data_IF_332992256788
#
_entry.id   IF_332992256788
#
_cell.length_a   1.000
_cell.length_b   1.000
_cell.length_c   1.000
_cell.angle_alpha   90.00
_cell.angle_beta   90.00
_cell.angle_gamma   90.00
#
_symmetry.space_group_name_H-M   'P 1'
#
loop_
_entity.id
_entity.type
_entity.pdbx_description
1 polymer ?
#
# COMPACT_ATOMS: atom_id res chain seq x y z
N UNK A 1 -12.55 -30.84 -3.22
CA UNK A 1 -13.93 -29.42 -2.85
C UNK A 1 -13.29 -28.15 -3.61
N UNK A 2 -13.48 -28.35 -4.75
CA UNK A 2 -12.92 -26.79 -5.79
C UNK A 2 -13.75 -26.23 -4.78
N UNK A 3 -15.21 -25.58 -4.25
CA UNK A 3 -15.82 -24.79 -3.73
C UNK A 3 -14.88 -24.31 -2.69
N UNK A 4 -14.53 -24.79 -1.22
CA UNK A 4 -13.52 -24.33 -0.62
C UNK A 4 -11.92 -23.84 -0.99
N UNK A 5 -11.32 -24.11 -2.14
CA UNK A 5 -10.04 -23.79 -2.36
C UNK A 5 -10.32 -22.27 -2.85
N UNK A 6 -9.41 -21.70 -2.05
CA UNK A 6 -8.52 -19.95 -2.69
C UNK A 6 -7.51 -20.46 -3.53
N UNK A 7 -8.14 -19.45 -4.75
CA UNK A 7 -7.35 -19.20 -5.95
C UNK A 7 -6.53 -17.86 -6.07
N UNK A 8 -5.34 -17.81 -5.92
CA UNK A 8 -4.41 -16.91 -6.12
C UNK A 8 -3.12 -17.20 -7.72
N UNK A 9 -2.83 -16.04 -8.09
CA UNK A 9 -1.95 -15.94 -9.09
C UNK A 9 -0.27 -16.08 -8.45
N UNK A 10 -0.32 -15.26 -7.39
CA UNK A 10 0.99 -15.17 -6.80
C UNK A 10 0.70 -14.51 -5.40
N UNK A 11 1.86 -14.37 -4.38
CA UNK A 11 1.64 -14.61 -3.16
C UNK A 11 2.93 -13.99 -2.43
N UNK A 12 3.45 -14.02 -1.23
CA UNK A 12 4.40 -13.53 -0.74
C UNK A 12 5.74 -14.56 -1.11
N UNK A 13 5.62 -16.10 -1.36
CA UNK A 13 6.14 -16.96 -1.37
C UNK A 13 6.99 -16.75 -2.79
N UNK A 14 6.15 -16.64 -4.16
CA UNK A 14 6.20 -16.76 -5.69
C UNK A 14 6.49 -14.93 -5.65
N UNK A 15 6.45 -14.29 -4.89
CA UNK A 15 6.89 -12.94 -5.82
C UNK A 15 8.44 -12.07 -5.30
N UNK A 16 8.57 -11.60 -6.84
CA UNK A 16 9.82 -10.97 -7.25
C UNK A 16 10.14 -10.30 -5.60
N UNK A 17 11.39 -10.21 -5.01
CA UNK A 17 11.78 -9.81 -3.85
C UNK A 17 13.36 -9.12 -4.27
N UNK A 18 14.46 -9.91 -4.90
CA UNK A 18 15.70 -9.31 -5.25
C UNK A 18 15.74 -10.15 -7.07
N UNK A 19 16.99 -10.05 -7.13
CA UNK A 19 17.67 -10.77 -8.40
C UNK A 19 18.19 -12.28 -7.88
N UNK A 20 18.70 -12.19 -6.23
CA UNK A 20 18.33 -13.15 -5.90
C UNK A 20 17.56 -14.81 -4.98
N UNK A 21 16.50 -13.21 -4.77
CA UNK A 21 15.33 -13.70 -4.13
C UNK A 21 14.24 -13.74 -4.83
N UNK A 22 13.83 -14.95 -5.40
CA UNK A 22 12.79 -15.14 -6.16
C UNK A 22 12.02 -16.05 -6.70
N UNK A 23 10.85 -16.70 -6.43
CA UNK A 23 10.31 -17.95 -6.85
C UNK A 23 8.93 -17.54 -7.56
N UNK A 24 9.55 -18.22 -8.90
CA UNK A 24 8.55 -17.97 -10.45
C UNK A 24 8.04 -17.01 -10.66
N UNK A 25 8.20 -15.68 -9.93
CA UNK A 25 7.19 -14.46 -10.09
C UNK A 25 6.46 -14.40 -11.35
N UNK A 26 4.77 -13.39 -11.10
CA UNK A 26 4.48 -12.84 -12.22
C UNK A 26 5.31 -11.42 -12.89
N UNK A 27 6.45 -11.70 -13.87
CA UNK A 27 6.87 -10.68 -14.75
C UNK A 27 6.16 -9.90 -15.89
N UNK A 28 5.37 -10.66 -16.17
CA UNK A 28 4.50 -10.08 -17.38
C UNK A 28 3.16 -10.26 -17.30
N UNK A 29 2.72 -9.35 -18.03
CA UNK A 29 0.85 -10.41 -18.49
C UNK A 29 0.04 -10.23 -16.61
N UNK A 30 0.39 -9.23 -15.86
CA UNK A 30 -0.08 -9.41 -14.36
C UNK A 30 -1.74 -8.72 -14.42
N UNK A 31 -2.06 -8.00 -15.39
CA UNK A 31 -3.57 -8.07 -15.34
C UNK A 31 -4.29 -9.41 -15.94
N UNK A 32 -3.85 -9.68 -17.34
CA UNK A 32 -4.46 -10.97 -17.96
C UNK A 32 -4.41 -11.86 -16.81
N UNK A 33 -3.35 -12.02 -16.02
CA UNK A 33 -3.13 -12.88 -15.25
C UNK A 33 -4.67 -12.92 -13.66
N UNK A 34 -4.83 -11.54 -13.32
CA UNK A 34 -5.70 -11.54 -12.36
C UNK A 34 -6.98 -11.43 -13.13
N UNK A 35 -7.23 -11.00 -14.69
CA UNK A 35 -8.67 -10.99 -15.05
C UNK A 35 -8.98 -12.33 -15.45
N UNK A 36 -7.34 -13.33 -15.06
CA UNK A 36 -8.21 -14.68 -15.62
C UNK A 36 -8.50 -15.63 -14.45
N UNK A 37 -8.24 -14.98 -13.27
CA UNK A 37 -8.17 -15.51 -11.72
C UNK A 37 -9.51 -15.40 -11.28
N UNK A 38 -10.04 -13.98 -11.55
CA UNK A 38 -11.16 -13.26 -11.31
C UNK A 38 -12.26 -13.77 -11.97
N UNK A 39 -12.28 -13.87 -13.00
CA UNK A 39 -12.95 -14.81 -14.07
C UNK A 39 -13.71 -16.21 -14.21
N UNK A 40 -12.60 -16.86 -12.98
CA UNK A 40 -13.02 -18.55 -12.88
C UNK A 40 -13.62 -18.43 -11.98
N UNK A 41 -14.02 -19.88 -11.53
CA UNK A 41 -15.09 -20.52 -10.03
C UNK A 41 -13.73 -20.18 -8.78
N UNK A 42 -14.35 -19.68 -7.94
CA UNK A 42 -13.65 -20.04 -6.89
C UNK A 42 -13.49 -19.08 -5.54
N UNK A 43 -12.77 -18.68 -5.17
CA UNK A 43 -12.90 -17.85 -3.66
C UNK A 43 -11.67 -17.04 -4.11
N UNK A 44 -11.39 -16.10 -4.95
CA UNK A 44 -10.00 -15.61 -5.28
C UNK A 44 -9.43 -14.84 -4.42
N UNK A 45 -8.17 -14.75 -4.08
CA UNK A 45 -7.33 -14.08 -3.65
C UNK A 45 -6.17 -12.82 -4.14
N UNK A 46 -6.55 -11.43 -4.68
CA UNK A 46 -5.58 -10.88 -4.81
C UNK A 46 -4.53 -10.37 -4.46
N UNK A 47 -3.08 -10.69 -4.74
CA UNK A 47 -2.34 -10.39 -4.39
C UNK A 47 -2.12 -8.45 -3.85
N UNK A 48 -1.79 -8.19 -2.55
CA UNK A 48 -1.52 -7.06 -2.39
C UNK A 48 -0.91 -5.99 -2.84
N UNK A 49 0.31 -6.61 -3.44
CA UNK A 49 1.01 -5.74 -4.21
C UNK A 49 0.57 -5.28 -6.17
N UNK A 50 -0.45 -6.68 -6.20
CA UNK A 50 -0.67 -6.06 -7.64
C UNK A 50 -2.11 -5.00 -7.15
N UNK A 51 -2.24 -5.15 -6.28
CA UNK A 51 -3.92 -3.75 -5.50
C UNK A 51 -3.59 -3.05 -5.43
N UNK A 52 -2.17 -2.61 -4.77
CA UNK A 52 -1.64 -1.20 -4.25
C UNK A 52 -0.48 -0.59 -5.21
N UNK A 53 -0.20 -1.41 -6.46
CA UNK A 53 0.23 -1.04 -7.65
C UNK A 53 -1.02 -0.10 -8.48
N UNK A 54 -0.66 1.15 -8.42
CA UNK A 54 -1.40 2.36 -9.26
C UNK A 54 -2.00 1.90 -10.64
N UNK A 55 -0.72 1.67 -11.66
CA UNK A 55 -0.77 0.72 -12.63
C UNK A 55 -1.85 -0.54 -12.71
N UNK A 56 -2.08 -1.01 -12.00
CA UNK A 56 -2.99 -2.15 -12.11
C UNK A 56 -4.29 -2.35 -10.76
N UNK A 57 -4.07 -1.38 -9.77
CA UNK A 57 -5.53 -1.11 -9.22
C UNK A 57 -6.93 -0.99 -9.86
N UNK A 58 -6.80 -0.19 -10.62
CA UNK A 58 -8.15 0.11 -11.20
C UNK A 58 -8.54 -0.43 -11.93
N UNK A 59 -7.60 -1.25 -12.53
CA UNK A 59 -8.42 -2.52 -13.88
C UNK A 59 -8.98 -3.65 -12.84
N UNK A 60 -7.61 -3.93 -12.06
CA UNK A 60 -7.74 -5.21 -10.95
C UNK A 60 -9.76 -4.77 -10.10
N UNK A 61 -9.63 -3.79 -10.00
CA UNK A 61 -11.23 -2.82 -9.22
C UNK A 61 -12.05 -3.46 -10.23
N UNK A 62 -12.00 -3.03 -11.62
CA UNK A 62 -12.55 -3.51 -12.55
C UNK A 62 -13.31 -4.87 -12.89
N UNK A 63 -12.65 -5.20 -12.88
CA UNK A 63 -12.56 -6.85 -12.81
C UNK A 63 -13.72 -8.10 -11.95
N UNK A 64 -13.04 -7.31 -10.27
CA UNK A 64 -13.62 -7.37 -9.20
C UNK A 64 -14.88 -6.88 -9.15
N UNK A 65 -15.38 -6.12 -9.74
CA UNK A 65 -16.61 -5.41 -10.04
C UNK A 65 -17.55 -5.64 -11.08
N UNK A 66 -17.03 -5.97 -12.21
CA UNK A 66 -17.41 -7.42 -13.09
C UNK A 66 -17.96 -8.54 -12.84
N UNK A 67 -17.22 -9.33 -11.84
CA UNK A 67 -17.42 -10.34 -11.23
C UNK A 67 -18.21 -10.39 -9.97
N UNK A 68 -18.31 -9.37 -9.61
CA UNK A 68 -19.65 -8.95 -8.69
C UNK A 68 -20.73 -9.24 -9.16
N UNK A 69 -20.83 -8.20 -10.62
CA UNK A 69 -22.28 -7.38 -11.44
C UNK A 69 -22.92 -9.16 -12.02
N UNK A 70 -21.53 -9.80 -12.08
CA UNK A 70 -22.37 -11.21 -13.02
C UNK A 70 -22.42 -12.40 -12.02
N UNK A 71 -22.45 -11.70 -10.97
CA UNK A 71 -22.72 -13.22 -9.97
C UNK A 71 -21.71 -14.24 -9.73
N UNK A 72 -20.20 -14.23 -10.29
CA UNK A 72 -19.20 -14.98 -10.33
C UNK A 72 -18.89 -15.86 -9.20
N UNK A 73 -19.15 -16.85 -8.35
CA UNK A 73 -18.63 -17.79 -7.04
C UNK A 73 -17.79 -19.32 -7.38
N UNK A 74 -17.89 -19.22 -6.23
CA UNK A 74 -17.17 -20.73 -6.01
C UNK A 74 -17.53 -22.02 -6.27
N UNK A 75 -19.10 -21.88 -6.83
CA UNK A 75 -20.12 -22.97 -7.56
C UNK A 75 -20.60 -22.85 -8.67
N UNK A 76 -19.71 -21.81 -9.10
CA UNK A 76 -20.09 -20.90 -10.67
C UNK A 76 -19.32 -22.47 -11.29
N UNK A 77 -20.06 -22.65 -12.52
CA UNK A 77 -19.45 -23.89 -13.43
C UNK A 77 -18.31 -22.72 -14.70
N UNK A 78 -17.99 -23.34 -15.49
CA UNK A 78 -16.96 -22.58 -16.57
C UNK A 78 -16.58 -23.39 -17.74
N UNK A 79 -16.34 -22.84 -19.02
CA UNK A 79 -16.23 -23.84 -20.34
C UNK A 79 -15.18 -22.69 -21.09
N UNK A 80 -14.04 -23.70 -21.39
CA UNK A 80 -13.23 -23.06 -22.01
C UNK A 80 -13.55 -23.23 -23.92
N UNK A 81 -13.66 -21.38 -24.22
CA UNK A 81 -14.45 -22.00 -25.57
C UNK A 81 -12.83 -21.48 -26.56
N UNK A 82 -11.96 -21.27 -26.59
CA UNK A 82 -10.75 -21.03 -27.37
C UNK A 82 -9.23 -21.47 -26.26
N UNK A 83 -8.46 -21.71 -26.36
CA UNK A 83 -6.96 -21.93 -26.16
C UNK A 83 -6.12 -21.87 -27.39
N UNK A 84 -5.31 -20.70 -27.54
CA UNK A 84 -4.23 -21.01 -28.30
C UNK A 84 -2.72 -20.34 -27.51
N UNK A 85 -1.86 -20.35 -28.18
CA UNK A 85 -0.57 -20.05 -27.47
C UNK A 85 -0.29 -18.27 -27.41
N UNK A 86 -1.59 -17.56 -27.77
CA UNK A 86 -1.50 -16.37 -27.92
C UNK A 86 -2.82 -15.76 -26.75
N UNK A 87 -4.49 -16.01 -26.94
CA UNK A 87 -5.25 -16.00 -26.84
C UNK A 87 -6.07 -17.44 -25.94
N UNK A 88 -6.60 -17.22 -24.81
CA UNK A 88 -7.13 -17.80 -23.92
C UNK A 88 -8.56 -17.21 -23.51
N UNK A 89 -9.48 -18.22 -24.15
CA UNK A 89 -11.32 -17.54 -24.03
C UNK A 89 -11.68 -18.47 -23.20
N UNK A 90 -12.41 -17.93 -22.14
CA UNK A 90 -13.46 -18.85 -21.55
C UNK A 90 -14.46 -18.05 -20.89
N UNK A 91 -16.05 -18.75 -20.24
CA UNK A 91 -17.23 -18.54 -20.16
C UNK A 91 -17.49 -18.92 -18.75
N UNK A 92 -17.61 -18.13 -17.24
CA UNK A 92 -17.84 -18.76 -16.30
C UNK A 92 -19.40 -18.17 -16.33
N UNK A 93 -20.18 -18.89 -15.39
CA UNK A 93 -21.84 -19.05 -15.64
C UNK A 93 -22.11 -18.67 -13.89
N UNK A 94 -22.31 -17.10 -13.76
CA UNK A 94 -22.67 -16.14 -12.59
C UNK A 94 -24.38 -16.70 -12.15
N UNK A 95 -24.71 -16.15 -11.41
CA UNK A 95 -26.03 -16.27 -10.89
C UNK A 95 -26.92 -15.08 -11.62
N UNK A 96 -26.41 -13.91 -12.14
CA UNK A 96 -26.69 -13.11 -12.89
C UNK A 96 -26.61 -13.03 -14.47
N UNK A 97 -25.59 -13.08 -14.59
CA UNK A 97 -25.35 -13.61 -16.18
C UNK A 97 -24.30 -13.87 -16.52
N UNK A 98 -23.45 -14.87 -17.67
CA UNK A 98 -22.24 -15.25 -18.04
C UNK A 98 -21.28 -13.97 -18.08
N UNK A 99 -20.03 -14.48 -17.94
CA UNK A 99 -18.82 -13.75 -17.88
C UNK A 99 -17.76 -14.43 -18.86
N UNK A 100 -17.49 -13.85 -19.85
CA UNK A 100 -16.58 -14.30 -21.15
C UNK A 100 -15.50 -13.40 -20.67
N UNK A 101 -14.54 -14.52 -20.46
CA UNK A 101 -12.79 -13.44 -20.35
C UNK A 101 -11.70 -13.83 -21.21
N UNK A 102 -11.57 -13.11 -22.31
CA UNK A 102 -10.40 -13.11 -22.79
C UNK A 102 -9.00 -12.75 -22.19
N UNK A 103 -7.80 -13.58 -22.47
CA UNK A 103 -6.49 -12.99 -21.95
C UNK A 103 -5.74 -13.75 -22.97
N UNK A 104 -4.72 -12.86 -23.14
CA UNK A 104 -3.65 -12.75 -23.16
C UNK A 104 -3.02 -11.78 -25.10
N UNK A 105 -2.03 -11.95 -25.77
CA UNK A 105 -1.63 -11.12 -26.56
C UNK A 105 -2.76 -10.64 -27.90
N UNK A 106 -3.34 -11.98 -28.34
CA UNK A 106 -4.60 -12.11 -29.14
C UNK A 106 -6.09 -11.44 -28.78
N UNK A 107 -5.94 -10.89 -27.89
CA UNK A 107 -7.03 -9.93 -27.11
C UNK A 107 -7.02 -8.88 -27.90
N UNK A 108 -6.38 -8.21 -28.42
CA UNK A 108 -6.71 -6.68 -29.48
C UNK A 108 -7.13 -7.38 -30.46
N UNK A 109 -7.23 -8.38 -31.31
CA UNK A 109 -7.47 -9.14 -32.44
C UNK A 109 -9.22 -9.41 -32.30
N UNK A 110 -9.21 -9.74 -30.84
CA UNK A 110 -10.58 -11.00 -30.55
C UNK A 110 -11.67 -9.83 -30.71
N UNK A 111 -12.87 -10.90 -31.15
CA UNK A 111 -13.95 -10.60 -31.40
C UNK A 111 -14.68 -11.02 -30.82
N UNK A 112 -16.03 -10.61 -29.85
CA UNK A 112 -16.75 -11.64 -29.07
C UNK A 112 -17.87 -11.99 -29.96
N UNK A 113 -18.30 -12.83 -29.63
CA UNK A 113 -19.23 -13.34 -30.66
C UNK A 113 -20.69 -12.66 -30.37
N UNK A 114 -22.06 -12.73 -31.28
CA UNK A 114 -23.09 -11.84 -31.19
C UNK A 114 -23.41 -12.30 -29.79
N UNK A 115 -24.56 -11.20 -29.30
CA UNK A 115 -25.48 -11.19 -28.25
C UNK A 115 -24.33 -11.18 -26.57
N UNK A 116 -23.57 -10.72 -26.75
CA UNK A 116 -21.97 -10.60 -25.96
C UNK A 116 -21.46 -8.87 -25.98
N UNK A 117 -21.92 -8.33 -24.79
CA UNK A 117 -21.29 -6.84 -24.72
C UNK A 117 -19.54 -6.87 -24.43
N UNK A 118 -19.47 -5.76 -24.17
CA UNK A 118 -18.00 -5.47 -23.67
C UNK A 118 -18.40 -4.88 -22.24
N UNK A 119 -17.92 -5.44 -21.28
CA UNK A 119 -18.18 -4.74 -19.93
C UNK A 119 -17.06 -4.10 -19.41
N UNK A 120 -15.81 -4.81 -19.61
CA UNK A 120 -14.30 -3.38 -19.01
C UNK A 120 -13.05 -4.25 -20.46
N UNK A 121 -12.21 -3.87 -20.34
CA UNK A 121 -10.71 -4.08 -21.52
C UNK A 121 -9.90 -3.43 -20.55
N UNK A 122 -8.30 -4.27 -20.77
CA UNK A 122 -7.46 -3.26 -20.64
C UNK A 122 -6.63 -4.31 -21.41
N UNK A 123 -4.87 -3.93 -20.76
CA UNK A 123 -3.56 -4.75 -21.67
C UNK A 123 -3.69 -5.96 -21.73
N UNK A 124 -3.94 -6.72 -22.92
CA UNK A 124 -4.46 -7.92 -22.81
C UNK A 124 -5.19 -9.10 -21.82
N UNK A 125 -6.46 -8.37 -21.37
CA UNK A 125 -7.12 -9.00 -21.37
C UNK A 125 -8.84 -8.00 -21.85
N UNK A 126 -10.07 -9.09 -21.77
CA UNK A 126 -11.15 -8.59 -21.72
C UNK A 126 -12.07 -9.19 -21.28
N UNK A 127 -12.97 -8.66 -20.51
CA UNK A 127 -14.85 -8.98 -20.37
C UNK A 127 -15.80 -8.78 -21.14
N UNK A 128 -16.73 -9.67 -21.23
CA UNK A 128 -18.00 -9.73 -22.13
C UNK A 128 -18.93 -9.93 -21.07
N UNK A 129 -20.01 -9.60 -21.58
CA UNK A 129 -21.50 -10.33 -20.27
C UNK A 129 -22.70 -10.97 -21.67
N UNK A 130 -23.37 -11.83 -21.24
CA UNK A 130 -24.49 -12.06 -21.82
C UNK A 130 -25.44 -11.02 -21.82
N UNK A 131 -25.45 -10.32 -20.71
CA UNK A 131 -26.46 -9.06 -20.36
C UNK A 131 -25.74 -8.07 -20.31
N UNK A 132 -26.11 -6.84 -20.75
CA UNK A 132 -25.68 -5.63 -20.65
C UNK A 132 -25.15 -5.28 -19.28
N UNK A 133 -23.95 -4.99 -18.69
CA UNK A 133 -23.69 -4.60 -17.32
C UNK A 133 -23.02 -2.82 -17.29
N UNK A 134 -23.06 -2.14 -16.52
CA UNK A 134 -22.41 -1.46 -16.31
C UNK A 134 -21.72 -1.31 -14.99
N UNK A 135 -20.11 -1.30 -14.95
CA UNK A 135 -18.93 -1.00 -14.21
C UNK A 135 -19.05 0.40 -13.81
N UNK A 136 -19.22 1.16 -14.75
CA UNK A 136 -19.69 2.67 -14.04
C UNK A 136 -17.75 2.64 -13.67
N UNK A 137 -17.78 4.08 -13.04
CA UNK A 137 -16.37 4.83 -12.64
C UNK A 137 -15.88 3.94 -11.47
N UNK A 138 -14.68 3.72 -11.45
CA UNK A 138 -14.08 2.90 -10.28
C UNK A 138 -13.34 4.18 -9.40
N UNK A 139 -13.97 4.54 -8.57
CA UNK A 139 -13.48 5.76 -7.03
C UNK A 139 -13.30 4.95 -5.88
N UNK A 140 -11.92 5.14 -5.37
CA UNK A 140 -10.89 4.24 -4.62
C UNK A 140 -11.20 5.74 -3.67
N UNK A 141 -11.89 5.52 -2.70
CA UNK A 141 -12.15 6.60 -1.51
C UNK A 141 -10.32 6.71 -0.81
N UNK A 142 -10.14 7.94 -0.52
CA UNK A 142 -9.30 8.65 -0.30
C UNK A 142 -9.06 8.30 1.25
N UNK A 143 -8.03 7.83 1.69
CA UNK A 143 -8.13 7.76 3.19
C UNK A 143 -8.11 9.21 3.70
N UNK A 144 -8.69 9.53 4.80
CA UNK A 144 -8.74 10.79 5.34
C UNK A 144 -6.87 11.10 6.38
N UNK A 145 -6.13 11.80 5.26
CA UNK A 145 -5.23 12.12 5.98
C UNK A 145 -5.39 12.98 7.14
N UNK A 146 -4.65 11.83 8.27
CA UNK A 146 -4.69 12.81 9.87
C UNK A 146 -3.17 13.55 9.91
N UNK A 147 -3.15 14.40 10.33
CA UNK A 147 -2.15 15.51 10.67
C UNK A 147 -1.35 15.05 11.58
N UNK A 148 -0.75 14.94 12.13
CA UNK A 148 0.58 14.30 12.65
C UNK A 148 2.16 15.19 12.98
N UNK A 149 2.38 15.00 13.83
CA UNK A 149 3.87 15.14 14.72
C UNK A 149 4.89 14.40 14.46
N UNK A 150 6.15 14.39 13.70
CA UNK A 150 6.98 13.53 13.79
C UNK A 150 8.15 13.65 14.48
N UNK A 151 9.32 12.91 14.93
CA UNK A 151 10.84 13.33 15.27
C UNK A 151 11.33 13.22 14.73
N UNK A 152 12.27 13.69 14.58
CA UNK A 152 13.35 13.79 13.72
C UNK A 152 14.49 13.92 14.87
N UNK A 153 15.36 12.69 14.49
CA UNK A 153 16.52 12.10 15.53
C UNK A 153 17.49 12.31 14.94
N UNK A 154 19.24 12.58 15.34
CA UNK A 154 20.38 12.60 14.65
C UNK A 154 21.41 12.03 15.84
N UNK A 155 22.20 10.92 15.86
CA UNK A 155 23.34 10.88 16.52
C UNK A 155 24.50 11.07 15.46
N UNK A 156 25.59 11.66 16.54
CA UNK A 156 26.26 12.58 16.12
C UNK A 156 27.92 11.84 16.78
N UNK A 157 28.02 10.88 17.55
CA UNK A 157 28.22 10.58 18.32
C UNK A 157 29.75 9.87 17.39
N UNK A 158 29.60 9.26 16.35
CA UNK A 158 30.97 8.74 15.53
C UNK A 158 31.91 10.27 15.43
N UNK A 159 31.27 11.28 15.00
CA UNK A 159 31.47 12.33 14.31
C UNK A 159 31.93 13.54 15.55
N UNK A 160 31.35 13.21 16.59
CA UNK A 160 31.75 13.96 17.40
C UNK A 160 31.45 15.32 17.55
N UNK A 161 29.96 15.69 17.14
CA UNK A 161 29.84 17.47 16.71
C UNK A 161 29.35 17.49 17.90
N UNK A 162 29.34 18.69 18.80
CA UNK A 162 29.03 19.32 19.95
C UNK A 162 27.66 20.39 19.78
N UNK A 163 27.95 20.99 18.64
CA UNK A 163 26.72 21.54 17.62
C UNK A 163 25.83 21.07 16.46
N UNK A 164 24.47 20.41 16.59
CA UNK A 164 24.06 20.35 15.38
C UNK A 164 23.23 21.22 14.74
N UNK A 165 22.47 21.62 13.74
CA UNK A 165 21.92 22.52 13.09
C UNK A 165 20.99 21.91 12.26
N UNK A 166 19.74 21.73 12.48
CA UNK A 166 19.06 20.65 11.00
C UNK A 166 18.81 21.81 10.39
N UNK A 167 19.65 21.74 9.15
CA UNK A 167 18.76 22.80 7.70
C UNK A 167 17.16 21.67 7.34
N UNK A 168 16.61 22.45 6.94
CA UNK A 168 15.11 21.60 6.32
C UNK A 168 14.11 22.72 5.24
N UNK A 169 13.66 21.55 4.49
CA UNK A 169 12.90 21.86 3.19
C UNK A 169 11.75 21.02 3.04
N UNK A 170 10.41 21.59 2.20
CA UNK A 170 9.60 20.58 2.02
C UNK A 170 9.95 19.66 0.40
N UNK A 171 8.96 18.62 0.45
CA UNK A 171 9.45 18.37 -0.62
C UNK A 171 8.96 18.86 -1.80
N UNK A 172 7.67 19.41 -2.11
CA UNK A 172 6.67 20.24 -2.90
C UNK A 172 7.10 21.86 -2.81
N UNK A 173 7.71 21.90 -1.12
CA UNK A 173 7.99 23.67 -1.14
C UNK A 173 6.82 24.38 -0.51
N UNK A 174 5.65 23.87 -0.83
CA UNK A 174 4.46 24.43 -0.10
C UNK A 174 3.78 24.19 1.42
N UNK A 175 4.33 23.23 2.12
CA UNK A 175 3.88 23.06 2.77
C UNK A 175 4.43 22.54 4.11
N UNK A 176 5.80 21.73 4.03
CA UNK A 176 6.96 21.53 5.07
C UNK A 176 7.47 22.90 5.49
N UNK A 177 7.74 22.33 7.31
CA UNK A 177 8.52 23.46 7.70
C UNK A 177 9.85 23.78 7.23
N UNK A 178 10.34 24.93 6.51
CA UNK A 178 11.39 25.13 5.96
C UNK A 178 12.45 26.06 6.73
N UNK A 179 13.79 25.94 7.11
CA UNK A 179 14.52 26.91 7.84
C UNK A 179 14.73 27.98 7.13
N UNK A 180 14.70 29.17 7.97
CA UNK A 180 14.63 30.28 7.39
C UNK A 180 16.19 30.63 6.85
N UNK A 181 17.17 30.33 7.28
CA UNK A 181 18.67 30.66 7.00
C UNK A 181 19.58 29.72 7.41
N UNK A 182 20.29 29.40 6.36
CA UNK A 182 21.45 28.37 6.55
C UNK A 182 22.34 28.56 7.71
N UNK A 183 22.77 27.92 8.62
CA UNK A 183 22.70 26.35 8.29
C UNK A 183 21.51 25.79 9.17
N UNK A 184 20.32 26.53 9.27
CA UNK A 184 19.30 26.27 9.56
C UNK A 184 19.12 26.18 11.36
N UNK A 185 18.12 25.41 12.30
CA UNK A 185 17.97 25.97 13.54
C UNK A 185 19.12 25.09 14.23
N UNK A 186 19.74 25.40 15.06
CA UNK A 186 20.85 24.93 15.96
C UNK A 186 19.71 24.02 16.92
N UNK A 187 19.96 22.76 16.98
CA UNK A 187 18.88 22.16 17.84
C UNK A 187 19.69 21.57 19.44
N UNK A 188 19.22 21.87 20.69
CA UNK A 188 19.83 21.58 21.74
C UNK A 188 18.84 20.75 22.14
N UNK A 189 17.93 19.87 21.86
CA UNK A 189 17.30 19.16 22.81
C UNK A 189 17.73 17.84 22.57
N UNK A 190 18.09 16.89 23.59
CA UNK A 190 18.66 15.49 23.30
C UNK A 190 17.53 14.47 24.18
N UNK A 191 17.39 13.49 23.41
CA UNK A 191 16.55 12.17 24.03
C UNK A 191 17.66 11.16 24.06
N UNK A 192 18.12 10.28 24.44
CA UNK A 192 18.52 9.15 24.94
C UNK A 192 17.70 7.54 24.87
N UNK A 193 17.60 6.86 23.75
CA UNK A 193 17.21 6.10 23.31
C UNK A 193 17.80 4.69 22.71
N UNK A 194 17.43 3.65 23.54
CA UNK A 194 18.57 2.42 24.01
C UNK A 194 19.79 2.35 23.93
N UNK A 195 20.10 3.18 24.87
CA UNK A 195 21.64 3.91 25.28
C UNK A 195 22.02 5.05 24.33
N UNK A 196 21.73 5.08 23.13
CA UNK A 196 21.84 6.56 22.11
C UNK A 196 21.70 7.46 22.65
N UNK A 197 22.52 8.40 22.45
CA UNK A 197 21.43 9.89 22.44
C UNK A 197 21.34 10.47 21.03
N UNK A 198 20.40 11.26 20.85
CA UNK A 198 19.78 11.76 19.57
C UNK A 198 19.70 13.23 19.62
N UNK A 199 20.41 13.97 18.88
CA UNK A 199 19.94 15.90 18.72
C UNK A 199 18.58 15.68 18.15
N UNK A 200 17.26 16.23 18.45
CA UNK A 200 15.98 15.83 18.39
C UNK A 200 15.62 16.89 18.14
N UNK A 201 14.66 17.11 17.07
CA UNK A 201 13.31 18.06 16.42
C UNK A 201 12.14 17.56 15.85
N UNK A 202 10.62 18.52 16.42
CA UNK A 202 9.31 17.73 15.97
C UNK A 202 9.11 18.76 14.62
N UNK A 203 8.02 18.02 13.79
CA UNK A 203 7.69 17.99 13.15
C UNK A 203 6.12 18.29 12.24
N UNK A 204 5.57 19.39 11.72
CA UNK A 204 4.36 18.90 11.72
C UNK A 204 3.97 18.38 10.37
N UNK A 205 3.29 17.13 10.10
CA UNK A 205 2.81 16.91 8.66
C UNK A 205 1.16 16.88 8.95
N UNK A 206 0.88 18.10 7.94
CA UNK A 206 -0.47 18.65 7.90
C UNK A 206 -1.43 17.85 6.52
N UNK A 207 -0.71 17.50 5.50
CA UNK A 207 -0.95 16.76 4.36
C UNK A 207 -0.44 15.58 4.24
N UNK A 208 -0.78 15.06 3.54
CA UNK A 208 -0.32 13.93 2.49
C UNK A 208 0.56 14.00 1.79
N UNK A 209 0.82 15.65 1.32
CA UNK A 209 1.78 16.11 0.55
C UNK A 209 2.97 16.48 1.25
N UNK A 210 2.95 16.97 2.72
CA UNK A 210 3.87 17.69 3.54
C UNK A 210 4.97 16.51 3.55
N UNK A 211 6.37 16.33 3.60
CA UNK A 211 7.51 15.54 3.75
C UNK A 211 8.48 17.16 4.30
N UNK A 212 9.42 16.26 4.99
CA UNK A 212 10.69 17.03 5.25
C UNK A 212 11.52 16.42 4.99
N UNK A 213 12.80 17.66 4.15
CA UNK A 213 13.99 17.07 3.64
C UNK A 213 15.07 17.86 4.67
N UNK A 214 16.18 16.94 4.90
CA UNK A 214 17.18 17.19 5.79
C UNK A 214 18.42 17.58 5.22
N UNK A 215 19.32 18.51 5.70
CA UNK A 215 20.72 18.34 5.88
C UNK A 215 21.45 18.64 7.32
N UNK A 216 22.22 17.43 8.13
CA UNK A 216 22.44 18.41 9.24
C UNK A 216 23.60 18.56 9.28
N UNK A 217 24.33 19.39 10.08
CA UNK A 217 24.97 20.53 9.95
C UNK A 217 25.64 20.41 11.37
N UNK A 218 27.58 21.32 11.39
CA UNK A 218 27.83 21.76 13.06
C UNK A 218 28.27 23.16 12.51
N UNK A 219 28.00 23.78 13.35
CA UNK A 219 28.90 25.38 13.69
C UNK A 219 28.09 26.21 12.42
N UNK A 220 28.73 26.36 11.81
CA UNK A 220 28.44 27.54 10.84
C UNK A 220 28.19 26.81 9.58
N UNK A 221 27.69 25.67 9.38
CA UNK A 221 26.89 24.79 8.49
C UNK A 221 28.17 24.10 7.47
N UNK A 222 29.32 23.53 8.29
CA UNK A 222 30.38 22.46 7.89
C UNK A 222 31.23 22.45 9.45
N UNK A 223 31.32 20.72 9.15
CA UNK A 223 30.99 19.88 8.26
C UNK A 223 29.88 19.72 8.18
N UNK A 224 29.15 18.77 6.67
CA UNK A 224 27.21 18.87 6.95
C UNK A 224 27.67 17.31 6.14
N UNK A 225 26.01 17.03 6.22
CA UNK A 225 25.54 15.45 5.70
C UNK A 225 25.36 15.81 4.18
N UNK A 226 25.48 14.44 3.23
CA UNK A 226 24.66 14.40 2.14
C UNK A 226 22.74 14.65 2.69
N UNK A 227 22.26 14.97 1.60
CA UNK A 227 20.82 15.40 1.64
C UNK A 227 19.96 14.47 2.12
N UNK A 228 18.89 14.48 2.61
CA UNK A 228 18.11 13.53 2.70
C UNK A 228 16.36 13.74 2.84
N UNK A 229 15.84 13.10 1.78
CA UNK A 229 14.45 13.37 1.59
C UNK A 229 13.55 12.41 1.92
N UNK A 230 11.88 13.11 1.33
CA UNK A 230 11.11 12.78 1.65
C UNK A 230 10.23 12.14 3.40
N UNK A 231 10.85 12.35 4.46
CA UNK A 231 10.83 12.01 5.69
C UNK A 231 9.20 12.71 6.59
N UNK A 232 8.25 11.86 6.42
CA UNK A 232 7.16 11.77 6.43
C UNK A 232 6.26 11.03 8.12
N UNK A 233 7.09 10.53 8.81
CA UNK A 233 7.09 9.53 9.57
C UNK A 233 8.62 9.68 10.84
N UNK A 234 8.21 9.33 12.10
CA UNK A 234 9.68 9.34 13.23
C UNK A 234 10.83 9.07 12.37
N UNK A 235 11.98 9.39 12.76
CA UNK A 235 13.03 8.84 11.92
C UNK A 235 13.80 9.49 13.10
N UNK A 236 14.93 8.50 12.79
CA UNK A 236 16.75 8.31 13.90
C UNK A 236 17.52 8.45 12.61
N UNK A 237 19.01 9.09 12.67
CA UNK A 237 20.00 8.62 11.47
C UNK A 237 21.07 8.75 12.28
N UNK A 238 21.94 7.78 11.71
CA UNK A 238 23.99 8.12 12.69
C UNK A 238 24.37 8.96 11.47
N UNK A 239 24.99 9.83 11.83
CA UNK A 239 26.19 10.67 11.23
C UNK A 239 27.42 9.42 10.85
N UNK A 240 28.03 8.99 9.66
CA UNK A 240 28.86 7.94 9.59
C UNK A 240 30.10 8.81 9.59
N UNK A 241 31.36 8.84 9.70
CA UNK A 241 32.80 9.18 9.55
C UNK A 241 33.09 8.89 8.00
N UNK A 242 32.27 8.22 7.51
CA UNK A 242 32.51 8.07 5.50
C UNK A 242 32.02 9.46 4.75
N UNK A 243 32.94 9.68 3.82
CA UNK A 243 31.90 10.80 3.23
C UNK A 243 31.42 10.17 1.44
N UNK A 244 30.63 11.10 1.34
CA UNK A 244 30.73 11.30 -0.65
C UNK A 244 30.97 12.98 -1.13
N UNK A 245 32.30 12.73 -1.69
CA UNK A 245 32.48 14.60 -1.56
C UNK A 245 32.97 14.55 -0.20
N UNK A 246 32.71 16.13 -0.27
CA UNK A 246 33.03 16.80 1.19
C UNK A 246 32.19 16.19 2.23
N UNK A 247 30.61 15.86 1.98
CA UNK A 247 30.04 15.19 2.73
C UNK A 247 29.79 14.48 3.54
N UNK A 248 29.34 14.13 5.13
CA UNK A 248 29.14 12.83 5.78
C UNK A 248 28.10 12.15 5.27
N UNK A 249 28.10 10.89 4.90
CA UNK A 249 27.16 9.74 4.83
C UNK A 249 26.34 10.20 6.51
N UNK A 250 25.19 9.58 5.84
CA UNK A 250 23.77 9.41 6.79
C UNK A 250 23.38 8.00 6.79
N UNK A 251 23.23 7.01 7.90
CA UNK A 251 22.68 5.91 7.82
C UNK A 251 21.14 6.11 8.74
N UNK A 252 19.88 5.66 7.66
CA UNK A 252 18.98 5.36 8.69
C UNK A 252 19.04 4.16 9.24
N UNK A 253 18.67 4.66 10.73
CA UNK A 253 18.54 3.90 11.69
C UNK A 253 17.16 3.65 12.46
N UNK A 254 16.28 4.21 12.01
CA UNK A 254 14.97 4.17 12.59
C UNK A 254 14.57 2.83 13.07
N UNK A 255 14.28 1.70 12.16
CA UNK A 255 14.12 0.13 12.58
C UNK A 255 14.57 -0.21 13.57
N UNK A 256 16.44 0.17 14.07
CA UNK A 256 17.19 0.28 15.44
C UNK A 256 16.76 0.60 16.18
N UNK A 257 16.16 2.07 16.19
CA UNK A 257 15.99 2.31 17.55
C UNK A 257 14.09 2.48 17.93
N UNK A 258 13.71 1.87 18.82
CA UNK A 258 12.44 2.29 19.75
C UNK A 258 12.25 2.93 20.32
N UNK A 259 11.82 4.08 19.98
CA UNK A 259 11.54 4.83 20.51
C UNK A 259 10.38 3.93 21.84
N UNK A 260 10.65 4.81 22.91
CA UNK A 260 9.57 4.95 24.22
C UNK A 260 8.17 5.58 23.43
N UNK A 261 7.48 4.91 22.54
CA UNK A 261 6.35 5.60 22.29
C UNK A 261 5.74 6.06 23.49
N UNK A 262 5.78 6.08 24.59
CA UNK A 262 4.78 6.34 25.84
C UNK A 262 2.85 6.23 25.09
N UNK A 263 2.32 5.23 25.08
CA UNK A 263 1.28 4.95 24.88
C UNK A 263 0.79 6.40 24.31
N UNK A 264 -0.18 6.43 22.99
CA UNK A 264 -0.50 7.67 22.80
C UNK A 264 -1.91 6.69 23.68
N UNK A 265 -2.49 7.82 24.64
CA UNK A 265 -3.37 7.45 25.25
C UNK A 265 -4.81 7.45 24.26
N UNK A 266 -4.92 6.44 24.10
CA UNK A 266 -6.20 5.73 22.89
C UNK A 266 -7.01 7.33 23.85
N UNK A 267 -7.27 8.11 22.93
CA UNK A 267 -8.59 8.84 23.20
C UNK A 267 -9.31 8.22 23.16
N UNK A 268 -10.48 8.11 24.03
CA UNK A 268 -11.52 7.10 24.37
C UNK A 268 -12.22 7.55 22.93
N UNK A 269 -12.06 6.02 22.11
CA UNK A 269 -13.03 6.07 20.70
C UNK A 269 -14.21 5.60 21.58
N UNK A 270 -15.00 6.69 21.92
CA UNK A 270 -16.62 6.57 22.37
C UNK A 270 -17.09 6.24 21.01
N UNK A 271 -17.04 5.23 20.39
CA UNK A 271 -17.84 4.65 19.53
C UNK A 271 -17.84 3.62 20.66
N UNK A 272 -19.33 3.40 21.09
CA UNK A 272 -20.04 2.22 20.60
C UNK A 272 -19.87 1.35 19.82
N UNK A 273 -19.25 1.16 18.57
CA UNK A 273 -19.32 0.88 17.55
C UNK A 273 -19.28 -1.03 17.79
N UNK A 274 -20.27 -1.61 17.25
CA UNK A 274 -19.96 -2.93 17.79
C UNK A 274 -20.12 -3.67 16.19
N UNK A 275 -19.32 -4.53 15.75
CA UNK A 275 -18.81 -5.23 14.31
C UNK A 275 -19.01 -6.80 14.73
N UNK A 276 -19.72 -7.32 13.40
CA UNK A 276 -19.90 -9.12 13.18
C UNK A 276 -18.16 -9.29 13.31
N UNK A 277 -17.99 -10.36 12.99
CA UNK A 277 -16.47 -11.12 12.90
C UNK A 277 -16.04 -11.27 11.70
N UNK A 278 -16.88 -10.37 10.12
CA UNK A 278 -16.78 -10.13 9.29
C UNK A 278 -16.09 -8.98 9.25
N UNK A 279 -16.20 -7.90 10.02
CA UNK A 279 -15.46 -6.25 9.88
C UNK A 279 -17.12 -5.62 9.37
N UNK A 280 -18.30 -6.01 9.55
CA UNK A 280 -18.88 -5.03 9.27
C UNK A 280 -19.74 -4.58 10.72
N UNK A 281 -20.02 -3.09 10.50
CA UNK A 281 -20.88 -2.07 11.63
C UNK A 281 -22.12 -2.79 12.16
N UNK A 282 -22.54 -3.52 13.12
CA UNK A 282 -23.69 -3.76 13.48
C UNK A 282 -24.36 -2.63 14.52
N UNK A 283 -25.65 -2.78 14.81
CA UNK A 283 -27.10 -1.88 15.19
C UNK A 283 -27.21 -2.44 16.77
N UNK A 284 -26.92 -3.44 16.94
CA UNK A 284 -27.26 -4.42 17.77
C UNK A 284 -26.36 -5.35 18.51
N UNK A 285 -26.43 -5.34 19.74
CA UNK A 285 -25.59 -6.61 20.17
C UNK A 285 -26.20 -8.13 20.14
N UNK A 286 -26.30 -8.69 18.91
CA UNK A 286 -26.60 -9.89 19.23
C UNK A 286 -25.67 -11.32 18.44
N UNK A 287 -25.88 -12.01 19.24
CA UNK A 287 -25.06 -13.32 18.57
C UNK A 287 -23.58 -12.97 18.81
N UNK A 288 -22.70 -13.44 18.15
CA UNK A 288 -21.28 -12.99 18.14
C UNK A 288 -20.48 -11.62 17.25
N UNK A 289 -19.72 -10.70 18.13
CA UNK A 289 -19.48 -9.54 17.74
C UNK A 289 -18.45 -9.53 18.51
N UNK A 290 -17.42 -8.35 17.66
CA UNK A 290 -16.28 -7.67 18.12
C UNK A 290 -16.78 -6.33 19.02
N UNK A 291 -16.63 -5.66 20.58
CA UNK A 291 -16.18 -4.15 20.99
C UNK A 291 -15.27 -4.97 21.77
N UNK A 292 -15.00 -3.43 21.74
CA UNK A 292 -13.58 -2.68 22.11
C UNK A 292 -12.32 -3.69 22.07
N UNK A 293 -12.27 -4.22 20.69
CA UNK A 293 -11.05 -5.36 20.35
C UNK A 293 -11.34 -6.95 21.21
N UNK A 294 -12.48 -6.81 21.51
CA UNK A 294 -12.71 -8.20 22.52
C UNK A 294 -14.04 -8.99 21.62
N UNK A 295 -13.92 -10.41 21.92
CA UNK A 295 -14.81 -10.75 21.07
C UNK A 295 -16.05 -11.23 22.42
N UNK A 296 -16.94 -11.22 21.65
CA UNK A 296 -18.14 -11.25 22.92
C UNK A 296 -19.23 -12.46 22.40
N UNK A 297 -19.60 -13.10 23.15
CA UNK A 297 -21.12 -13.76 22.78
C UNK A 297 -22.16 -13.77 23.50
N UNK A 298 -23.30 -13.01 22.82
CA UNK A 298 -24.53 -12.81 23.70
C UNK A 298 -25.41 -14.15 23.44
N UNK A 299 -25.89 -14.57 24.34
CA UNK A 299 -26.63 -15.85 24.09
C UNK A 299 -27.81 -14.89 23.84
N UNK A 300 -29.06 -15.61 23.45
CA UNK A 300 -30.27 -15.04 23.28
C UNK A 300 -30.97 -15.83 24.81
#
# INVERSE_FOLDING_TARGET
>A
YQRYGITFIENHDTEYRSATSQNDPVRRDTLAANAYLLAMPGTPCVFLKHWIDEKCRTDIAKMVKARRLCGVHNQSTFSVSSSTSTLHVHIATGTNCRLLCAVGKGVSGYTAPDGWYLAAKGYHWAYYTDKKIEIGEIVFPEEPFEPHTITVGVDVSAVGWTKVNFWTWGGDGSHAPASGKWPGDEVGTMVTIDGRTFYTKQYNINSAKDCVNFVFSTGTGSPQTVDIYDVTENAYFAISTTKTGDKNRVDDITDQVTPVIAPKAQGKHGTNAIYSIDGRKKSKRSGLFIEDGKKIVNKL
#
